data_IF_720908662904
#
_entry.id   IF_720908662904
#
_cell.length_a   1.000
_cell.length_b   1.000
_cell.length_c   1.000
_cell.angle_alpha   90.00
_cell.angle_beta   90.00
_cell.angle_gamma   90.00
#
_symmetry.space_group_name_H-M   'P 1'
#
loop_
_entity.id
_entity.type
_entity.pdbx_description
1 polymer ?
#
# COMPACT_ATOMS: atom_id res chain seq x y z
N UNK A 1 5.72 -11.08 14.09
CA UNK A 1 6.07 -12.47 13.26
C UNK A 1 6.87 -13.73 14.28
N UNK A 2 6.31 -14.23 15.40
CA UNK A 2 7.14 -14.39 16.18
C UNK A 2 7.21 -16.28 16.57
N UNK A 3 6.75 -16.84 15.56
CA UNK A 3 6.86 -18.47 14.73
C UNK A 3 7.50 -18.58 13.82
N UNK A 4 8.26 -18.98 13.99
CA UNK A 4 9.49 -19.71 12.80
C UNK A 4 9.03 -20.80 11.57
N UNK A 5 8.15 -21.36 11.78
CA UNK A 5 6.67 -22.04 11.31
C UNK A 5 6.17 -21.21 10.08
N UNK A 6 5.83 -20.06 10.37
CA UNK A 6 5.23 -18.96 9.79
C UNK A 6 5.87 -18.19 8.79
N UNK A 7 6.68 -17.80 9.73
CA UNK A 7 7.84 -16.76 8.85
C UNK A 7 8.44 -17.32 8.15
N UNK A 8 8.82 -18.72 8.16
CA UNK A 8 9.53 -19.41 6.68
C UNK A 8 8.57 -19.90 5.56
N UNK A 9 7.65 -19.55 5.79
CA UNK A 9 6.85 -19.46 4.46
C UNK A 9 6.09 -18.37 4.22
N UNK A 10 6.40 -17.02 4.60
CA UNK A 10 6.27 -15.99 4.22
C UNK A 10 7.36 -15.65 3.42
N UNK A 11 6.99 -14.72 1.87
CA UNK A 11 8.00 -13.80 1.53
C UNK A 11 8.71 -12.75 1.73
N UNK A 12 8.03 -11.94 2.80
CA UNK A 12 8.09 -10.64 3.70
C UNK A 12 7.23 -11.05 5.09
N UNK A 13 7.22 -10.17 5.76
CA UNK A 13 8.72 -9.49 6.30
C UNK A 13 9.68 -10.36 6.30
N UNK A 14 11.30 -9.97 6.35
CA UNK A 14 12.35 -10.65 6.70
C UNK A 14 12.47 -11.32 8.45
N UNK A 15 13.04 -12.69 7.97
CA UNK A 15 12.65 -13.25 9.26
C UNK A 15 14.18 -13.45 9.86
N UNK A 16 14.73 -12.85 11.38
CA UNK A 16 14.11 -12.02 11.94
C UNK A 16 13.51 -11.10 11.59
N UNK A 17 12.29 -10.83 12.11
CA UNK A 17 11.71 -9.10 12.19
C UNK A 17 12.34 -8.22 13.21
N UNK A 18 13.74 -7.24 12.66
CA UNK A 18 13.79 -6.61 13.70
C UNK A 18 13.31 -5.10 13.50
N UNK A 19 13.62 -3.85 14.29
CA UNK A 19 12.64 -2.97 14.55
C UNK A 19 13.09 -1.53 13.58
N UNK A 20 14.33 -2.43 12.71
CA UNK A 20 14.98 -1.36 11.46
C UNK A 20 13.88 -1.34 9.89
N UNK A 21 13.63 -2.48 10.10
CA UNK A 21 12.99 -2.99 8.83
C UNK A 21 11.42 -2.52 9.41
N UNK A 22 11.29 -2.34 10.40
CA UNK A 22 9.91 -1.67 10.78
C UNK A 22 9.47 -0.27 10.56
N UNK A 23 11.12 0.64 11.18
CA UNK A 23 11.38 1.60 11.08
C UNK A 23 11.73 2.02 9.16
N UNK A 24 11.94 1.16 8.44
CA UNK A 24 12.04 1.16 6.95
C UNK A 24 10.81 1.17 6.35
N UNK A 25 9.82 0.34 6.63
CA UNK A 25 8.60 -0.04 6.38
C UNK A 25 7.59 1.58 6.24
N UNK A 26 8.05 2.22 7.70
CA UNK A 26 7.14 3.19 8.19
C UNK A 26 7.47 4.38 7.57
N UNK A 27 8.98 4.54 7.31
CA UNK A 27 9.69 5.82 6.52
C UNK A 27 8.60 5.75 5.20
N UNK A 28 8.54 4.05 4.59
CA UNK A 28 8.47 4.31 2.96
C UNK A 28 6.91 5.06 3.20
N UNK A 29 6.07 4.15 4.22
CA UNK A 29 4.61 4.78 4.11
C UNK A 29 4.36 5.99 4.24
N UNK A 30 5.46 6.58 5.30
CA UNK A 30 5.30 8.06 5.75
C UNK A 30 5.70 8.72 3.94
N UNK A 31 6.31 8.61 3.59
CA UNK A 31 6.93 9.01 1.97
C UNK A 31 5.88 8.67 0.84
N UNK A 32 4.76 7.76 0.65
CA UNK A 32 3.71 7.61 0.00
C UNK A 32 2.62 8.34 0.52
N UNK A 33 2.63 8.63 2.00
CA UNK A 33 1.35 9.59 2.20
C UNK A 33 1.71 11.25 2.13
N UNK A 34 3.05 11.66 2.20
CA UNK A 34 2.99 12.85 2.09
C UNK A 34 3.08 13.16 0.51
N UNK A 35 3.70 12.45 -0.26
CA UNK A 35 3.20 12.69 -1.91
C UNK A 35 1.88 12.83 -2.14
N UNK A 36 0.87 12.00 -1.45
CA UNK A 36 -0.46 12.48 -1.97
C UNK A 36 -1.14 13.66 -1.27
N UNK A 37 -0.78 13.32 0.26
CA UNK A 37 -0.90 15.25 0.53
C UNK A 37 -0.37 16.00 -0.06
N UNK A 38 0.50 16.67 -0.33
CA UNK A 38 1.01 17.29 -1.55
C UNK A 38 0.04 17.70 -2.27
N UNK A 39 -0.26 16.80 -3.14
CA UNK A 39 -1.29 17.10 -4.27
C UNK A 39 -2.77 17.04 -3.41
N UNK A 40 -3.30 17.00 -2.46
CA UNK A 40 -4.45 16.83 -1.72
C UNK A 40 -4.72 18.75 -0.91
N UNK A 41 -3.58 19.31 -0.28
CA UNK A 41 -3.17 20.15 0.10
C UNK A 41 -2.83 21.39 -0.59
N UNK A 42 -2.87 21.30 -2.26
CA UNK A 42 -2.73 22.28 -3.13
C UNK A 42 -4.07 22.30 -3.86
N UNK A 43 -4.88 21.33 -3.46
CA UNK A 43 -6.00 21.20 -4.43
C UNK A 43 -7.09 22.71 -3.54
N UNK A 44 -7.66 23.86 -4.87
CA UNK A 44 -8.44 24.96 -4.21
C UNK A 44 -9.97 24.33 -3.50
N UNK A 45 -10.06 23.57 -4.38
CA UNK A 45 -11.81 23.37 -3.69
C UNK A 45 -12.05 21.18 -4.40
N UNK A 46 -11.36 21.10 -5.33
CA UNK A 46 -11.62 19.74 -6.31
C UNK A 46 -10.40 18.79 -6.07
N UNK A 47 -10.03 17.90 -5.08
CA UNK A 47 -8.76 17.14 -5.45
C UNK A 47 -8.93 16.34 -6.64
N UNK A 48 -9.94 16.23 -7.06
CA UNK A 48 -10.13 15.36 -8.65
C UNK A 48 -9.72 13.53 -8.14
N UNK A 49 -9.01 12.92 -8.95
CA UNK A 49 -8.62 11.87 -8.69
C UNK A 49 -7.03 11.93 -8.20
N UNK A 50 -7.09 10.65 -7.34
CA UNK A 50 -5.17 10.57 -6.66
C UNK A 50 -4.64 9.30 -7.50
N UNK A 51 -3.93 9.29 -8.06
CA UNK A 51 -2.72 8.01 -8.29
C UNK A 51 -2.20 7.05 -6.77
N UNK A 52 -2.49 7.89 -5.66
CA UNK A 52 -1.92 7.23 -4.32
C UNK A 52 -2.91 6.97 -3.42
N UNK A 53 -3.13 6.36 -2.38
CA UNK A 53 -4.01 5.78 -1.26
C UNK A 53 -3.05 7.18 -0.26
N UNK A 54 -3.47 7.59 0.34
CA UNK A 54 -3.16 8.50 1.25
C UNK A 54 -3.97 7.43 2.93
N UNK A 55 -4.83 7.21 2.78
CA UNK A 55 -5.65 6.89 4.04
C UNK A 55 -5.38 5.31 4.36
N UNK A 56 -4.17 4.80 5.02
CA UNK A 56 -3.61 4.10 5.54
C UNK A 56 -3.89 3.25 6.95
N UNK A 57 -4.09 4.35 7.61
CA UNK A 57 -3.78 3.51 9.30
C UNK A 57 -5.21 3.51 9.69
N UNK A 58 -5.64 2.26 10.21
CA UNK A 58 -6.76 0.99 10.50
C UNK A 58 -6.55 1.69 12.11
N UNK A 59 -7.61 2.69 12.94
CA UNK A 59 -7.40 3.23 14.06
C UNK A 59 -9.40 2.88 14.98
N UNK A 60 -9.33 2.87 16.60
CA UNK A 60 -10.04 2.61 17.27
C UNK A 60 -10.06 3.80 17.76
N UNK A 61 -11.42 4.99 17.64
CA UNK A 61 -11.15 6.40 18.30
C UNK A 61 -12.61 5.86 19.62
N UNK A 62 -12.05 6.65 20.71
CA UNK A 62 -12.14 6.48 21.94
C UNK A 62 -13.33 7.17 22.22
N UNK A 63 -14.40 6.93 22.69
CA UNK A 63 -15.45 7.71 23.79
C UNK A 63 -14.89 9.57 23.93
N UNK A 64 -13.59 9.58 24.68
CA UNK A 64 -12.62 10.87 24.86
C UNK A 64 -12.29 10.98 24.17
N UNK A 65 -12.13 10.88 22.46
CA UNK A 65 -11.20 11.47 21.27
C UNK A 65 -9.99 10.25 21.08
N UNK A 66 -9.33 9.98 22.47
CA UNK A 66 -8.21 8.79 22.14
C UNK A 66 -8.31 7.81 20.92
N UNK A 67 -6.61 8.21 19.73
CA UNK A 67 -7.14 7.47 18.99
C UNK A 67 -5.99 5.81 18.80
N UNK A 68 -6.38 5.12 19.17
CA UNK A 68 -5.72 3.76 18.88
C UNK A 68 -5.42 3.10 17.77
N UNK A 69 -3.94 3.20 17.42
CA UNK A 69 -3.66 2.50 16.21
C UNK A 69 -3.96 0.91 16.50
N UNK A 70 -4.49 0.46 15.22
CA UNK A 70 -5.19 -0.80 15.10
C UNK A 70 -3.81 -1.65 13.97
N UNK A 71 -3.78 -0.60 13.11
CA UNK A 71 -3.30 -1.48 11.96
C UNK A 71 -3.20 -0.58 10.54
N UNK A 72 -2.44 -1.06 9.61
CA UNK A 72 -2.57 -0.46 8.68
C UNK A 72 -2.44 -1.51 7.10
N UNK A 73 -3.77 -0.49 6.48
CA UNK A 73 -4.60 -1.31 5.22
C UNK A 73 -3.49 -0.56 3.64
N UNK A 74 -3.06 -1.12 3.10
CA UNK A 74 -2.55 -0.79 1.83
C UNK A 74 -3.15 -0.95 0.15
N UNK A 75 -3.94 0.06 -0.06
CA UNK A 75 -4.27 0.06 -1.94
C UNK A 75 -3.75 0.95 -2.69
N UNK A 76 -2.84 -0.09 -3.42
CA UNK A 76 -2.36 -0.17 -4.25
C UNK A 76 -2.73 -0.56 -5.84
N UNK A 77 -2.42 -0.02 -6.76
CA UNK A 77 -2.52 -0.59 -8.27
C UNK A 77 -1.83 -1.67 -7.87
N UNK A 78 -2.90 -2.81 -8.49
CA UNK A 78 -2.42 -4.18 -8.74
C UNK A 78 -0.88 -4.03 -9.49
N UNK A 79 0.03 -5.23 -9.43
CA UNK A 79 1.72 -4.52 -9.92
C UNK A 79 2.03 -6.35 -9.81
N UNK A 80 1.72 -7.26 -9.14
CA UNK A 80 1.84 -8.64 -9.04
C UNK A 80 1.32 -9.13 -10.57
N UNK A 81 -0.38 -9.33 -10.43
CA UNK A 81 -1.20 -9.97 -11.10
C UNK A 81 -0.28 -11.70 -11.23
N UNK A 82 -0.28 -12.32 -9.44
CA UNK A 82 0.04 -13.30 -9.48
C UNK A 82 -0.41 -14.53 -9.74
N UNK A 83 -2.00 -14.45 -10.52
CA UNK A 83 -2.77 -15.73 -11.10
C UNK A 83 -2.24 -15.96 -12.60
N UNK A 84 -1.71 -14.92 -13.23
CA UNK A 84 -1.13 -15.08 -14.73
C UNK A 84 0.29 -15.90 -14.12
N UNK A 85 0.39 -17.24 -14.80
CA UNK A 85 1.62 -18.10 -15.23
C UNK A 85 2.52 -17.41 -15.94
N UNK A 86 2.59 -17.04 -16.85
CA UNK A 86 2.60 -16.58 -18.27
C UNK A 86 3.86 -15.11 -17.59
N UNK A 87 4.89 -15.18 -17.68
CA UNK A 87 5.97 -14.32 -17.57
C UNK A 87 5.86 -12.64 -18.20
N UNK A 88 5.54 -12.88 -19.76
CA UNK A 88 5.52 -11.96 -20.43
C UNK A 88 4.41 -11.15 -20.53
N UNK A 89 2.98 -11.76 -20.33
CA UNK A 89 1.93 -11.63 -20.12
C UNK A 89 1.68 -10.82 -18.91
N UNK A 90 2.46 -11.10 -18.15
CA UNK A 90 1.99 -10.72 -16.57
C UNK A 90 2.76 -9.45 -16.23
N UNK A 91 3.99 -9.16 -17.09
CA UNK A 91 4.87 -8.34 -17.21
C UNK A 91 4.16 -7.23 -17.97
N UNK A 92 3.07 -7.76 -19.03
CA UNK A 92 2.20 -6.55 -19.95
C UNK A 92 1.54 -5.82 -19.26
N UNK A 93 0.78 -6.88 -18.64
CA UNK A 93 -0.26 -6.05 -17.71
C UNK A 93 0.01 -5.55 -16.40
N UNK A 94 0.77 -6.15 -15.48
CA UNK A 94 1.54 -4.75 -14.99
C UNK A 94 1.65 -3.63 -15.44
N UNK A 95 2.50 -3.45 -16.71
CA UNK A 95 2.31 -2.11 -17.31
C UNK A 95 1.80 -1.17 -17.58
N UNK A 96 0.71 -2.14 -18.37
CA UNK A 96 -0.62 -1.33 -18.84
C UNK A 96 -1.34 -0.94 -17.96
N UNK A 97 -1.69 -1.21 -16.40
CA UNK A 97 -2.10 -1.32 -15.40
C UNK A 97 -1.65 0.30 -14.60
N UNK A 98 -0.40 0.30 -14.27
CA UNK A 98 0.78 0.95 -13.90
C UNK A 98 0.52 2.15 -14.90
N UNK A 99 0.19 2.23 -16.49
CA UNK A 99 0.08 3.54 -17.40
C UNK A 99 -1.44 4.07 -17.41
N UNK A 100 -2.31 3.64 -16.92
CA UNK A 100 -3.84 3.94 -16.82
C UNK A 100 -3.58 5.33 -15.87
N UNK A 101 -4.27 6.23 -16.10
CA UNK A 101 -4.38 7.61 -15.63
C UNK A 101 -5.42 7.46 -14.34
N UNK A 102 -4.94 7.87 -13.22
CA UNK A 102 -5.82 8.16 -12.15
C UNK A 102 -6.90 8.61 -12.50
N UNK A 103 -8.48 7.98 -11.62
CA UNK A 103 -9.48 7.37 -11.88
C UNK A 103 -10.22 7.00 -13.20
N UNK A 104 -9.32 5.93 -13.91
CA UNK A 104 -9.49 4.98 -14.71
C UNK A 104 -10.20 4.03 -14.22
N UNK A 105 -11.35 3.75 -14.78
CA UNK A 105 -12.24 2.50 -14.05
C UNK A 105 -12.00 1.15 -14.29
N UNK A 106 -10.66 1.06 -15.34
CA UNK A 106 -10.27 -0.03 -15.81
C UNK A 106 -8.52 -0.26 -14.89
N UNK A 107 -8.40 0.53 -14.09
CA UNK A 107 -7.71 0.09 -13.06
C UNK A 107 -7.76 -0.80 -11.83
N UNK A 108 -7.11 -2.05 -11.82
CA UNK A 108 -6.66 -3.13 -10.91
C UNK A 108 -6.26 -2.55 -9.84
N UNK A 109 -6.78 -2.84 -8.35
CA UNK A 109 -6.46 -2.31 -7.59
C UNK A 109 -6.22 -3.76 -6.86
N UNK A 110 -5.26 -3.66 -5.63
CA UNK A 110 -5.02 -4.89 -4.88
C UNK A 110 -5.24 -4.37 -3.16
N UNK A 111 -5.17 -5.04 -2.37
CA UNK A 111 -5.34 -5.05 -1.12
C UNK A 111 -4.09 -5.56 -0.72
N UNK A 112 -3.80 -4.58 0.32
CA UNK A 112 -2.03 -5.35 0.87
C UNK A 112 -0.82 -5.46 0.08
N UNK A 113 0.05 -5.88 0.67
CA UNK A 113 1.25 -5.98 -0.71
C UNK A 113 2.47 -5.74 0.33
N UNK A 114 3.31 -6.97 0.12
CA UNK A 114 4.69 -6.68 -0.34
C UNK A 114 5.38 -6.32 -1.52
N UNK A 115 6.53 -5.68 -1.16
CA UNK A 115 7.50 -5.58 -2.23
C UNK A 115 7.66 -6.65 -3.08
#
# INVERSE_FOLDING_TARGET
MNSPEVALSLNSPPFPFLREHGRAWLQDSVRDYESAMVHIRNADENVGYIGAFPLRHIREVGSDGLETFLGDVRLNREGRFESIDDTHLREAKITENASLPPGDPNIVWSFGGGQ
#
